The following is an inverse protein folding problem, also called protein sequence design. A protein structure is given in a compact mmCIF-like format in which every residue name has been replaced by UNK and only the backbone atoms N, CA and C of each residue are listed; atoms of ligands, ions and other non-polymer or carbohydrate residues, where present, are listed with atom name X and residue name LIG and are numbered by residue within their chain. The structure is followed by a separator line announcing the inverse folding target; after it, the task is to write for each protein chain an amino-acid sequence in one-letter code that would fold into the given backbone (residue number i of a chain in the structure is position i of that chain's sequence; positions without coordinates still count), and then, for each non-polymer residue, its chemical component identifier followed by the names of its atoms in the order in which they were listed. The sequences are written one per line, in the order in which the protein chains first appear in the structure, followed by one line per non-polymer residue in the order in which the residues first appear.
data_IF_038505467793
#
_entry.id   IF_038505467793
#
_cell.length_a   1.000
_cell.length_b   1.000
_cell.length_c   1.000
_cell.angle_alpha   90.00
_cell.angle_beta   90.00
_cell.angle_gamma   90.00
#
_symmetry.space_group_name_H-M   'P 1'
#
loop_
_entity.id
_entity.type
_entity.pdbx_description
1 polymer ?
#
# COMPACT_ATOMS: atom_id res chain seq x y z
N UNK A 1 19.47 13.26 13.23
CA UNK A 1 19.26 11.76 13.96
C UNK A 1 19.89 10.79 13.35
N UNK A 2 20.49 9.77 14.25
CA UNK A 2 20.93 8.58 13.81
C UNK A 2 19.81 7.44 13.19
N UNK A 3 20.50 6.72 12.65
CA UNK A 3 19.15 5.91 11.92
C UNK A 3 18.82 4.69 12.96
N UNK A 4 17.57 4.34 12.88
CA UNK A 4 17.23 3.38 14.11
C UNK A 4 17.52 1.86 13.43
N UNK A 5 18.13 1.20 13.82
CA UNK A 5 17.90 -0.23 14.31
C UNK A 5 16.71 -1.00 13.48
N UNK A 6 15.53 -0.32 13.86
CA UNK A 6 14.69 -1.34 13.64
C UNK A 6 13.98 -1.15 12.21
N UNK A 7 14.76 0.41 12.15
CA UNK A 7 14.03 0.87 10.47
C UNK A 7 14.75 -0.07 9.31
N UNK A 8 16.32 -0.06 9.65
CA UNK A 8 17.06 -1.07 8.90
C UNK A 8 16.89 -2.45 8.59
N UNK A 9 16.32 -2.94 9.51
CA UNK A 9 15.99 -4.17 10.25
C UNK A 9 14.74 -4.43 9.14
N UNK A 10 13.65 -3.37 8.89
CA UNK A 10 12.68 -3.12 8.19
C UNK A 10 12.86 -3.03 6.78
N UNK A 11 13.72 -2.20 6.34
CA UNK A 11 14.19 -2.29 4.90
C UNK A 11 14.91 -3.31 4.39
N UNK A 12 16.24 -3.94 4.95
CA UNK A 12 16.67 -5.07 4.78
C UNK A 12 15.69 -6.29 4.52
N UNK A 13 14.41 -6.70 5.31
CA UNK A 13 13.24 -7.82 5.17
C UNK A 13 12.58 -6.84 3.82
N UNK A 14 12.17 -5.76 3.58
CA UNK A 14 11.38 -5.56 2.15
C UNK A 14 12.11 -5.89 0.89
N UNK A 15 13.70 -5.47 0.99
CA UNK A 15 14.29 -5.75 -0.15
C UNK A 15 14.59 -7.22 -0.45
N UNK A 16 14.66 -8.00 0.81
CA UNK A 16 14.74 -9.24 0.97
C UNK A 16 13.47 -10.34 0.14
N UNK A 17 12.29 -9.89 0.64
CA UNK A 17 10.90 -9.85 -0.29
C UNK A 17 11.15 -9.36 -1.64
N UNK A 18 11.62 -8.26 -1.96
CA UNK A 18 11.28 -7.85 -3.21
C UNK A 18 12.10 -8.03 -4.09
N UNK A 19 13.31 -8.85 -3.81
CA UNK A 19 14.67 -9.39 -4.67
C UNK A 19 13.89 -10.93 -5.02
N UNK A 20 13.11 -11.74 -3.80
CA UNK A 20 13.05 -12.71 -3.60
C UNK A 20 11.37 -12.95 -5.04
N UNK A 21 10.89 -11.87 -4.97
CA UNK A 21 9.62 -11.83 -6.43
C UNK A 21 10.36 -12.06 -7.27
N UNK A 22 10.83 -10.87 -7.29
CA UNK A 22 12.02 -10.81 -8.34
C UNK A 22 12.51 -12.56 -8.96
N UNK A 23 12.32 -13.59 -8.49
CA UNK A 23 13.05 -14.72 -9.35
C UNK A 23 12.07 -15.44 -9.37
N UNK A 24 11.77 -15.11 -10.91
CA UNK A 24 11.12 -16.26 -11.48
C UNK A 24 9.46 -16.26 -10.91
N UNK A 25 9.14 -14.76 -11.58
CA UNK A 25 7.53 -14.80 -11.46
C UNK A 25 6.61 -15.38 -12.04
N UNK A 26 5.46 -15.77 -12.03
CA UNK A 26 4.61 -16.82 -12.45
C UNK A 26 4.11 -16.35 -13.22
N UNK A 27 4.25 -14.93 -13.84
CA UNK A 27 3.30 -14.52 -14.91
C UNK A 27 4.69 -13.96 -15.60
N UNK A 28 4.39 -12.81 -16.25
CA UNK A 28 5.34 -11.84 -17.26
C UNK A 28 6.50 -11.20 -16.06
N UNK A 29 7.21 -10.96 -16.60
CA UNK A 29 7.93 -9.94 -15.80
C UNK A 29 7.90 -8.31 -15.93
N UNK A 30 6.49 -8.05 -17.20
CA UNK A 30 6.37 -7.13 -17.07
C UNK A 30 5.24 -6.76 -15.98
N UNK A 31 3.98 -8.22 -15.67
CA UNK A 31 2.98 -7.99 -14.44
C UNK A 31 4.01 -7.65 -13.72
N UNK A 32 4.84 -8.09 -13.15
CA UNK A 32 5.51 -8.50 -11.90
C UNK A 32 6.29 -6.76 -11.76
N UNK A 33 6.69 -6.22 -12.55
CA UNK A 33 7.09 -4.98 -12.56
C UNK A 33 6.00 -3.65 -12.27
N UNK A 34 5.02 -3.91 -13.14
CA UNK A 34 3.60 -2.55 -12.92
C UNK A 34 3.28 -2.84 -11.79
N UNK A 35 3.20 -3.85 -10.93
CA UNK A 35 2.65 -4.51 -9.34
C UNK A 35 3.40 -4.21 -8.71
N UNK A 36 5.11 -3.80 -8.96
CA UNK A 36 5.82 -3.42 -7.55
C UNK A 36 6.15 -2.19 -7.62
N UNK A 37 5.57 -1.31 -8.98
CA UNK A 37 6.03 0.03 -9.59
C UNK A 37 5.79 0.95 -7.93
N UNK A 38 4.96 0.74 -7.52
CA UNK A 38 4.33 1.54 -6.50
C UNK A 38 5.44 1.88 -5.66
N UNK A 39 5.79 0.72 -5.26
CA UNK A 39 7.58 0.15 -4.06
C UNK A 39 8.24 0.81 -4.71
N UNK A 40 8.70 0.56 -6.07
CA UNK A 40 10.04 0.85 -6.91
C UNK A 40 9.83 2.69 -6.62
N UNK A 41 8.65 3.62 -6.75
CA UNK A 41 8.57 4.50 -6.85
C UNK A 41 8.81 4.96 -4.92
N UNK A 42 7.63 4.36 -4.20
CA UNK A 42 7.88 5.13 -3.35
C UNK A 42 9.54 5.12 -2.16
N UNK A 43 10.40 3.90 -2.30
CA UNK A 43 11.44 3.77 -1.86
C UNK A 43 12.67 4.86 -2.10
N UNK A 44 13.03 5.06 -2.86
CA UNK A 44 13.89 6.71 -3.26
C UNK A 44 13.28 7.23 -2.41
N UNK A 45 12.12 8.00 -2.58
CA UNK A 45 11.52 8.99 -1.96
C UNK A 45 11.40 9.04 -0.17
N UNK A 46 11.18 7.55 0.04
CA UNK A 46 11.59 7.62 1.97
C UNK A 46 13.34 7.34 1.81
N UNK A 47 13.99 7.35 1.55
CA UNK A 47 15.01 6.76 1.54
C UNK A 47 15.82 8.49 1.44
N UNK A 48 15.46 9.43 0.18
CA UNK A 48 15.60 10.86 0.22
C UNK A 48 15.24 11.60 1.30
N UNK A 49 14.15 11.65 1.63
CA UNK A 49 13.52 12.56 3.07
C UNK A 49 13.62 11.81 4.15
N UNK A 50 14.18 10.49 4.31
CA UNK A 50 14.18 9.92 5.62
C UNK A 50 14.93 11.57 6.83
N UNK A 51 16.20 11.37 6.78
CA UNK A 51 17.16 12.98 7.84
C UNK A 51 15.81 14.00 7.86
N UNK A 52 15.29 14.45 6.55
CA UNK A 52 14.94 15.51 6.88
C UNK A 52 12.90 15.44 7.31
N UNK A 53 12.51 14.15 7.18
CA UNK A 53 11.26 13.98 7.30
C UNK A 53 10.95 13.03 7.40
N UNK A 54 11.50 12.40 8.71
CA UNK A 54 11.21 11.02 9.00
C UNK A 54 9.60 10.46 9.85
N UNK A 55 9.44 9.29 8.29
CA UNK A 55 8.07 8.81 9.19
C UNK A 55 7.81 8.44 10.36
N UNK A 56 6.59 7.95 11.09
CA UNK A 56 6.08 7.47 12.36
C UNK A 56 6.93 5.87 12.33
N UNK A 57 7.44 5.04 13.25
CA UNK A 57 7.91 4.08 13.34
C UNK A 57 6.87 3.01 12.82
N UNK A 58 5.24 3.22 13.42
CA UNK A 58 3.77 2.56 12.74
C UNK A 58 3.77 2.89 11.13
N UNK A 59 4.36 4.33 10.49
CA UNK A 59 4.10 4.54 9.10
C UNK A 59 5.16 3.43 8.05
N UNK A 60 6.19 3.53 8.52
CA UNK A 60 6.99 2.33 8.21
C UNK A 60 6.45 0.83 8.33
N UNK A 61 6.52 0.59 9.23
CA UNK A 61 6.10 -0.56 9.31
C UNK A 61 4.69 -1.02 8.36
N UNK A 62 3.50 0.30 8.21
CA UNK A 62 2.36 -0.23 7.40
C UNK A 62 2.99 -0.61 5.78
N UNK A 63 4.03 0.71 5.90
CA UNK A 63 4.29 0.94 4.21
C UNK A 63 5.06 -0.28 3.58
N UNK A 64 6.13 -1.13 4.94
CA UNK A 64 6.71 -2.25 4.74
C UNK A 64 5.82 -3.82 4.14
N UNK A 65 4.74 -3.74 5.25
CA UNK A 65 3.45 -4.29 5.02
C UNK A 65 2.70 -4.27 3.51
N UNK A 66 2.77 -3.09 3.28
CA UNK A 66 1.94 -3.04 2.14
C UNK A 66 2.57 -3.39 1.06
N UNK A 67 3.96 -3.36 0.70
CA UNK A 67 4.94 -3.33 -0.23
C UNK A 67 5.10 -4.81 -0.45
N UNK A 68 5.32 -6.04 0.88
CA UNK A 68 5.34 -6.81 1.10
C UNK A 68 3.93 -7.55 0.68
N UNK A 69 2.77 -7.31 0.21
CA UNK A 69 1.46 -7.84 -0.10
C UNK A 69 1.44 -7.60 -1.69
N UNK A 70 2.13 -6.49 -2.16
CA UNK A 70 2.39 -6.02 -3.47
C UNK A 70 3.12 -7.28 -3.99
N UNK A 71 4.64 -7.47 -3.54
CA UNK A 71 5.40 -8.18 -3.72
C UNK A 71 4.72 -9.81 -4.04
N UNK A 72 4.07 -10.43 -2.98
CA UNK A 72 3.70 -11.19 -2.99
C UNK A 72 2.62 -11.99 -4.44
N UNK A 73 1.61 -10.65 -4.05
CA UNK A 73 0.87 -10.66 -5.67
C UNK A 73 1.99 -10.55 -6.73
N UNK A 74 2.68 -9.76 -6.97
CA UNK A 74 3.72 -9.58 -8.16
C UNK A 74 4.59 -11.04 -8.76
N UNK A 75 4.62 -12.16 -7.46
CA UNK A 75 5.40 -12.84 -7.81
C UNK A 75 4.62 -13.90 -8.11
N UNK A 76 3.16 -14.04 -7.72
CA UNK A 76 2.64 -15.17 -8.22
C UNK A 76 1.36 -14.57 -9.60
N UNK A 77 1.58 -13.51 -9.73
CA UNK A 77 -0.10 -13.09 -10.35
C UNK A 77 -0.42 -12.74 -9.65
N UNK A 78 -1.87 -11.49 -9.38
CA UNK A 78 -2.76 -12.02 -8.33
C UNK A 78 -3.71 -12.66 -8.34
N UNK A 79 -4.17 -13.19 -9.85
CA UNK A 79 -4.82 -14.66 -10.13
C UNK A 79 -4.67 -16.05 -9.42
N UNK A 80 -3.19 -15.91 -9.43
CA UNK A 80 -2.64 -17.02 -8.45
C UNK A 80 -2.06 -17.40 -6.86
N UNK A 81 -2.14 -16.15 -6.72
CA UNK A 81 -1.95 -16.08 -5.22
C UNK A 81 -2.58 -17.38 -4.32
N UNK A 82 -2.07 -18.10 -3.22
CA UNK A 82 -2.20 -19.34 -2.62
C UNK A 82 -3.38 -19.15 -1.67
N UNK A 83 -3.13 -17.75 -1.11
CA UNK A 83 -4.10 -17.29 -0.20
C UNK A 83 -5.44 -17.32 -1.09
N UNK A 84 -5.32 -16.56 -2.12
CA UNK A 84 -7.14 -15.95 -2.18
C UNK A 84 -7.21 -17.32 -3.24
N UNK A 85 -6.68 -18.48 -3.57
CA UNK A 85 -7.30 -19.43 -3.78
C UNK A 85 -7.46 -20.24 -2.80
N UNK A 86 -7.21 -20.22 -1.59
CA UNK A 86 -7.60 -20.85 -0.07
C UNK A 86 -9.03 -20.18 0.16
N UNK A 87 -9.24 -19.04 -0.22
CA UNK A 87 -10.38 -18.22 0.11
C UNK A 87 -11.16 -18.36 -1.25
N UNK A 88 -11.25 -18.61 -2.29
CA UNK A 88 -12.32 -19.35 -3.17
C UNK A 88 -12.83 -20.48 -2.45
N UNK A 89 -11.81 -21.25 -2.34
CA UNK A 89 -12.36 -22.29 -1.39
C UNK A 89 -13.12 -22.33 -0.04
N UNK A 90 -12.79 -21.48 0.59
CA UNK A 90 -13.65 -21.66 1.94
C UNK A 90 -15.05 -20.82 1.56
N UNK A 91 -15.02 -19.43 0.87
CA UNK A 91 -16.25 -18.95 1.02
C UNK A 91 -16.98 -18.87 -0.39
N UNK A 92 -16.39 -19.94 -1.14
CA UNK A 92 -17.31 -20.03 -2.56
C UNK A 92 -17.32 -19.49 -3.57
N UNK A 93 -16.28 -18.69 -3.45
CA UNK A 93 -15.85 -17.70 -4.91
C UNK A 93 -15.64 -18.39 -6.31
N UNK A 94 -16.51 -17.46 -7.24
CA UNK A 94 -15.74 -18.10 -8.80
C UNK A 94 -14.65 -17.83 -9.06
N UNK A 95 -13.78 -17.30 -8.35
CA UNK A 95 -12.61 -16.49 -8.53
C UNK A 95 -11.35 -16.51 -6.97
N UNK A 96 -10.26 -16.66 -7.79
CA UNK A 96 -9.07 -15.64 -7.01
C UNK A 96 -9.53 -14.39 -6.39
N UNK A 97 -9.29 -13.77 -5.06
CA UNK A 97 -9.91 -12.13 -4.72
C UNK A 97 -8.64 -11.53 -3.79
N UNK A 98 -7.71 -12.13 -4.05
CA UNK A 98 -6.26 -11.67 -3.46
C UNK A 98 -6.09 -10.12 -3.62
N UNK A 99 -6.16 -9.68 -4.96
CA UNK A 99 -6.46 -8.50 -5.21
C UNK A 99 -7.51 -7.10 -4.28
N UNK A 100 -8.09 -8.20 -4.14
CA UNK A 100 -9.27 -7.29 -2.88
C UNK A 100 -8.38 -7.02 -0.75
N UNK A 101 -7.49 -8.25 -0.71
CA UNK A 101 -6.52 -7.73 0.32
C UNK A 101 -5.21 -6.59 -0.04
N UNK A 102 -5.00 -6.78 -1.46
CA UNK A 102 -4.07 -5.44 -1.97
C UNK A 102 -4.89 -4.49 -1.56
N UNK A 103 -6.21 -4.38 -2.40
CA UNK A 103 -6.74 -3.04 -2.50
C UNK A 103 -7.59 -2.76 -0.68
N UNK A 104 -7.74 -3.53 -0.25
CA UNK A 104 -8.45 -3.22 1.53
C UNK A 104 -6.70 -2.41 2.20
N UNK A 105 -5.57 -3.58 1.72
CA UNK A 105 -4.54 -2.60 2.24
C UNK A 105 -3.94 -1.17 1.88
N UNK A 106 -4.21 -0.94 0.25
CA UNK A 106 -4.49 0.14 -0.67
C UNK A 106 -5.05 1.47 0.60
N UNK A 107 -6.27 1.07 1.42
CA UNK A 107 -6.71 1.57 1.93
C UNK A 107 -6.47 2.11 3.22
N UNK A 108 -5.60 0.40 3.75
CA UNK A 108 -5.54 0.45 5.37
C UNK A 108 -4.50 1.72 5.58
N UNK A 109 -3.10 1.02 5.01
CA UNK A 109 -1.87 1.08 4.68
C UNK A 109 -1.84 3.16 4.35
N UNK A 110 -1.90 3.57 3.41
CA UNK A 110 -2.24 4.80 3.02
C UNK A 110 -3.08 5.86 3.70
N UNK A 111 -4.00 5.75 4.16
CA UNK A 111 -4.74 6.02 5.26
C UNK A 111 -4.03 7.09 6.30
N UNK A 112 -2.96 6.54 6.88
CA UNK A 112 -2.15 6.55 7.85
C UNK A 112 -0.89 7.46 7.76
N UNK A 113 -0.68 7.14 6.06
CA UNK A 113 0.45 7.93 5.56
C UNK A 113 0.31 9.00 5.03
N UNK A 114 -1.17 9.09 4.16
CA UNK A 114 -1.70 10.21 4.07
C UNK A 114 -1.70 11.51 5.65
N UNK A 115 -2.27 10.61 6.85
CA UNK A 115 -2.74 11.71 7.32
C UNK A 115 -1.59 12.32 8.00
N UNK A 116 -0.39 11.36 8.48
CA UNK A 116 0.67 11.63 8.76
C UNK A 116 1.33 13.21 8.11
N UNK A 117 1.73 12.56 7.04
CA UNK A 117 2.29 13.90 6.28
C UNK A 117 1.60 14.96 6.22
N UNK A 118 0.06 15.05 6.16
CA UNK A 118 -1.21 16.22 5.88
C UNK A 118 -1.25 16.59 7.53
N UNK A 119 -0.80 16.17 8.68
CA UNK A 119 -0.91 16.93 9.76
C UNK A 119 0.42 17.22 10.12
N UNK A 120 1.63 16.83 9.40
CA UNK A 120 3.04 17.67 9.73
C UNK A 120 3.49 18.38 8.31
N UNK A 121 2.59 18.73 7.66
CA UNK A 121 2.97 20.12 6.44
C UNK A 121 2.13 20.71 6.27
N UNK A 122 0.60 20.45 6.91
CA UNK A 122 -0.42 21.75 6.38
C UNK A 122 -0.96 21.94 7.75
N UNK A 123 -1.92 23.44 7.67
CA UNK A 123 -2.56 23.69 8.71
C UNK A 123 -3.82 22.69 9.00
N UNK A 124 -4.14 21.58 8.73
CA UNK A 124 -4.95 20.63 9.30
C UNK A 124 -4.83 20.38 10.27
N UNK A 125 -5.80 20.64 11.39
CA UNK A 125 -5.91 20.03 12.44
C UNK A 125 -6.35 18.66 12.83
N UNK A 126 -5.72 17.99 13.67
CA UNK A 126 -6.44 16.83 14.36
C UNK A 126 -8.11 16.72 14.55
N UNK A 127 -9.28 16.11 13.77
CA UNK A 127 -10.23 16.27 13.27
C UNK A 127 -10.67 15.39 12.96
N UNK A 128 -12.27 15.98 12.07
CA UNK A 128 -13.17 15.65 10.87
C UNK A 128 -12.24 15.30 9.43
N UNK A 129 -11.93 16.64 9.34
CA UNK A 129 -11.11 17.19 8.12
C UNK A 129 -9.86 16.42 7.76
N UNK A 130 -8.88 16.40 8.92
CA UNK A 130 -7.71 15.23 9.14
C UNK A 130 -8.29 13.89 8.51
N UNK A 131 -9.25 13.71 8.90
CA UNK A 131 -9.83 11.94 9.30
C UNK A 131 -10.51 12.04 7.46
N UNK A 132 -11.04 12.82 7.05
CA UNK A 132 -11.39 13.46 5.77
C UNK A 132 -10.55 12.99 4.73
N UNK A 133 -9.52 13.97 4.60
CA UNK A 133 -8.43 13.84 4.12
C UNK A 133 -7.88 12.42 3.97
N UNK A 134 -7.44 12.13 5.24
CA UNK A 134 -6.85 10.70 5.16
C UNK A 134 -7.60 9.09 4.60
N UNK A 135 -9.54 9.49 4.44
CA UNK A 135 -9.95 9.03 3.35
C UNK A 135 -9.95 9.14 2.25
N UNK A 136 -9.87 10.15 1.99
CA UNK A 136 -10.14 10.85 0.33
C UNK A 136 -8.65 10.52 -0.35
N UNK A 137 -7.71 10.86 -0.21
CA UNK A 137 -6.34 10.45 -0.77
C UNK A 137 -6.28 9.08 -0.87
N UNK A 138 -6.14 7.73 -0.25
CA UNK A 138 -6.00 6.62 -0.58
C UNK A 138 -7.04 6.36 -2.15
N UNK A 139 -8.34 6.88 -1.67
CA UNK A 139 -9.74 6.52 -2.80
C UNK A 139 -9.06 7.05 -3.82
N UNK A 140 -8.71 8.26 -4.02
CA UNK A 140 -8.33 9.17 -5.31
C UNK A 140 -6.95 8.52 -5.93
N UNK A 141 -6.15 7.50 -5.04
CA UNK A 141 -5.07 6.76 -5.40
C UNK A 141 -5.36 5.30 -5.83
N UNK A 142 -6.39 5.22 -5.72
CA UNK A 142 -7.18 4.11 -6.05
C UNK A 142 -7.98 3.84 -7.24
N UNK A 143 -8.60 5.00 -7.24
CA UNK A 143 -9.51 5.37 -8.72
C UNK A 143 -8.20 5.83 -9.99
N UNK A 144 -7.31 6.19 -9.67
CA UNK A 144 -6.40 6.42 -10.52
C UNK A 144 -5.39 5.07 -11.05
N UNK A 145 -5.33 4.23 -9.89
CA UNK A 145 -4.93 3.65 -10.60
C UNK A 145 -5.62 2.27 -11.36
N UNK A 146 -7.38 2.23 -10.89
CA UNK A 146 -7.88 1.27 -11.65
C UNK A 146 -8.17 2.10 -13.42
N UNK A 147 -7.57 3.51 -13.03
CA UNK A 147 -7.73 4.16 -14.81
C UNK A 147 -6.27 3.99 -14.94
N UNK A 148 -5.57 3.96 -14.98
CA UNK A 148 -4.21 3.41 -15.23
C UNK A 148 -3.97 2.01 -15.51
N UNK A 149 -4.44 0.90 -15.15
CA UNK A 149 -5.39 -0.62 -15.75
C UNK A 149 -5.75 -1.00 -16.18
N UNK A 150 -6.98 0.17 -16.73
CA UNK A 150 -7.49 -0.14 -17.57
C UNK A 150 -7.53 0.55 -18.97
N UNK A 151 -6.18 2.00 -18.75
CA UNK A 151 -5.54 2.50 -19.82
C UNK A 151 -4.56 1.60 -20.27
N UNK A 152 -3.85 0.97 -19.33
CA UNK A 152 -2.70 -0.26 -19.88
C UNK A 152 -3.64 -1.12 -20.37
N UNK A 153 -4.37 -1.87 -20.53
CA UNK A 153 -5.29 -2.97 -21.29
C UNK A 153 -5.96 -2.61 -22.63
N UNK A 154 -6.42 -1.05 -22.51
CA UNK A 154 -6.52 -0.68 -24.09
C UNK A 154 -5.10 -0.70 -24.66
N UNK A 155 -4.41 -0.14 -24.32
CA UNK A 155 -2.71 -0.15 -25.33
C UNK A 155 -1.95 -1.50 -25.69
N UNK A 156 -2.18 -2.68 -24.84
CA UNK A 156 -1.50 -4.05 -24.42
C UNK A 156 -2.16 -5.55 -24.57
N UNK A 157 -3.79 -5.52 -24.55
CA UNK A 157 -4.61 -6.51 -24.16
C UNK A 157 -3.78 -7.48 -23.99
N UNK A 158 -3.12 -8.38 -24.46
CA UNK A 158 -2.19 -9.65 -24.61
C UNK A 158 -1.30 -9.59 -23.37
N UNK A 159 -0.56 -8.66 -22.84
CA UNK A 159 0.17 -8.58 -22.21
C UNK A 159 -0.35 -7.88 -20.84
N UNK A 160 -1.30 -7.22 -20.56
CA UNK A 160 -2.03 -6.61 -19.66
C UNK A 160 -3.20 -7.27 -18.74
N UNK A 161 -3.74 -8.24 -19.53
CA UNK A 161 -5.03 -8.74 -19.08
C UNK A 161 -4.53 -9.24 -17.63
N UNK A 162 -3.55 -9.66 -17.17
CA UNK A 162 -2.95 -10.30 -15.83
C UNK A 162 -2.94 -9.33 -15.10
N UNK A 163 -2.56 -8.07 -15.66
CA UNK A 163 -2.41 -6.83 -14.54
C UNK A 163 -3.76 -6.16 -14.42
N UNK A 164 -4.66 -5.87 -15.56
CA UNK A 164 -6.34 -5.87 -15.28
C UNK A 164 -6.78 -6.32 -13.95
N UNK A 165 -6.30 -7.57 -14.11
CA UNK A 165 -6.67 -8.42 -12.88
C UNK A 165 -8.43 -8.74 -12.55
N UNK A 166 -9.50 -8.53 -13.67
CA UNK A 166 -10.59 -9.41 -13.52
C UNK A 166 -11.26 -10.13 -13.49
N UNK A 167 -10.74 -11.57 -14.28
CA UNK A 167 -11.16 -12.63 -13.90
C UNK A 167 -12.16 -12.70 -14.94
N UNK A 168 -12.61 -12.00 -15.64
CA UNK A 168 -13.76 -11.59 -15.71
C UNK A 168 -15.01 -11.11 -14.85
N UNK A 169 -14.75 -10.64 -13.70
CA UNK A 169 -15.69 -10.23 -13.14
C UNK A 169 -16.15 -8.71 -13.47
N UNK A 170 -17.50 -8.46 -13.25
CA UNK A 170 -18.24 -7.06 -13.96
C UNK A 170 -17.54 -6.30 -13.12
N UNK A 171 -17.67 -6.37 -11.89
CA UNK A 171 -17.33 -4.95 -10.94
C UNK A 171 -16.35 -4.97 -10.24
N UNK A 172 -15.67 -5.53 -10.55
CA UNK A 172 -14.25 -5.34 -9.74
C UNK A 172 -13.65 -4.26 -9.30
N UNK A 173 -13.22 -3.10 -10.39
CA UNK A 173 -12.41 -2.02 -9.98
C UNK A 173 -13.96 -1.37 -9.17
N UNK A 174 -15.28 -1.46 -8.89
CA UNK A 174 -15.91 -0.87 -7.90
C UNK A 174 -15.72 -1.25 -6.30
N UNK A 175 -15.61 -2.91 -6.61
CA UNK A 175 -15.49 -3.69 -5.33
C UNK A 175 -14.25 -3.10 -4.97
N UNK A 176 -13.11 -3.22 -5.73
CA UNK A 176 -11.64 -2.87 -5.01
C UNK A 176 -11.55 -1.29 -4.46
N UNK A 177 -11.97 -0.41 -5.11
CA UNK A 177 -12.62 1.32 -4.48
C UNK A 177 -13.67 0.86 -3.82
N UNK A 178 -14.14 0.14 -3.04
CA UNK A 178 -14.97 -0.36 -2.07
C UNK A 178 -14.25 -0.68 -0.87
N UNK A 179 -13.51 -1.52 -1.24
CA UNK A 179 -12.43 -2.40 -0.31
C UNK A 179 -11.10 -1.51 -0.05
N UNK A 180 -11.08 -0.63 -0.62
CA UNK A 180 -10.12 0.86 -0.23
C UNK A 180 -10.82 1.20 0.66
N UNK A 181 -11.71 1.77 0.46
CA UNK A 181 -12.53 2.72 1.83
C UNK A 181 -13.00 2.09 2.74
N UNK A 182 -13.62 0.82 2.99
CA UNK A 182 -13.43 0.21 3.77
C UNK A 182 -11.71 0.16 4.99
N UNK A 183 -10.89 -0.47 4.11
CA UNK A 183 -9.68 -0.23 4.69
C UNK A 183 -8.89 0.76 5.34
N UNK A 184 -9.51 2.14 4.97
CA UNK A 184 -9.14 3.30 4.67
C UNK A 184 -9.74 3.93 5.77
N UNK A 185 -11.10 3.36 6.37
CA UNK A 185 -11.72 3.49 7.32
C UNK A 185 -12.03 2.53 8.50
N UNK A 186 -11.44 1.34 8.64
CA UNK A 186 -10.69 0.59 9.77
C UNK A 186 -9.42 0.70 9.90
N UNK A 187 -8.98 1.57 9.18
CA UNK A 187 -7.18 2.04 9.52
C UNK A 187 -7.43 3.02 10.63
N UNK A 188 -8.50 4.45 10.19
CA UNK A 188 -8.38 5.25 11.06
C UNK A 188 -9.33 5.03 12.13
N UNK A 189 -10.40 4.01 12.18
CA UNK A 189 -10.77 3.76 13.83
C UNK A 189 -9.69 3.18 14.81
N UNK A 190 -9.52 2.11 13.87
CA UNK A 190 -8.36 1.67 14.63
C UNK A 190 -7.15 2.11 15.47
N UNK A 191 -6.40 2.92 14.27
CA UNK A 191 -4.78 3.47 14.33
C UNK A 191 -5.06 4.44 14.88
N UNK A 192 -5.91 5.62 14.77
CA UNK A 192 -5.48 7.15 14.90
C UNK A 192 -4.82 7.48 16.13
N UNK A 193 -5.67 7.40 17.10
CA UNK A 193 -5.31 7.21 18.52
C UNK A 193 -3.56 6.42 18.26
N UNK A 194 -3.92 5.20 18.51
CA UNK A 194 -2.00 5.19 18.06
C UNK A 194 -1.25 6.04 17.51
N UNK A 195 -1.61 6.40 16.25
CA UNK A 195 -0.96 7.09 15.47
C UNK A 195 -0.38 8.79 15.96
N UNK A 196 -1.76 9.12 16.94
CA UNK A 196 -0.96 10.49 17.41
C UNK A 196 -0.15 10.25 18.60
N UNK A 197 -0.52 9.44 19.23
CA UNK A 197 0.96 9.15 20.14
C UNK A 197 2.42 9.03 19.32
N UNK A 198 2.25 8.38 18.70
CA UNK A 198 3.14 8.50 17.82
C UNK A 198 4.03 9.94 16.82
N UNK A 199 2.88 10.60 16.39
CA UNK A 199 3.41 11.90 16.24
C UNK A 199 3.72 12.88 17.61
N UNK A 200 3.21 12.47 18.51
CA UNK A 200 3.28 13.46 19.50
C UNK A 200 5.22 13.21 19.82
N UNK A 201 5.40 12.46 20.08
CA UNK A 201 6.90 11.56 20.36
C UNK A 201 7.77 12.04 18.94
N UNK A 202 7.17 12.30 17.65
CA UNK A 202 7.90 13.09 16.51
C UNK A 202 8.00 14.31 16.35
N UNK A 203 7.73 15.07 17.59
CA UNK A 203 7.44 16.58 17.64
C UNK A 203 7.90 17.04 19.00
N UNK A 204 7.99 16.50 19.72
CA UNK A 204 9.07 16.52 21.34
C UNK A 204 10.05 17.20 21.37
N UNK A 205 10.34 18.37 21.52
CA UNK A 205 11.63 18.74 21.76
C UNK A 205 12.32 18.25 22.87
N UNK A 206 13.15 17.01 22.29
CA UNK A 206 14.13 16.86 22.75
C UNK A 206 15.60 15.55 22.12
N UNK A 207 15.12 15.67 21.20
CA UNK A 207 16.61 15.20 20.42
C UNK A 207 17.48 15.47 19.09
N UNK A 208 17.24 17.38 19.52
CA UNK A 208 17.93 18.13 18.91
C UNK A 208 18.56 19.41 19.56
N UNK A 209 18.83 18.46 20.68
CA UNK A 209 20.40 19.55 21.53
C UNK A 209 21.10 18.10 22.24
N UNK A 210 22.15 17.86 21.61
CA UNK A 210 23.37 17.54 21.72
C UNK A 210 24.41 17.13 20.53
#
# INVERSE_FOLDING_TARGET
MPVRTYHLILLATVLIVWIWSAIKPQDTYLTWFLETLPFMMALPIILLTYKKFRLTDLTYTLIALHAMILMLGAHYSYAKVPLGLWMEEWFGWTRNNYDKIGHLMQGFGPAIYAREIIARTSPVQKGKWLAFFSLAVPLAFSALYEILEWAASLSNPNDTEAFLGTQGYLWDTQTDMFLCLIGSMASLLLLATLHDKHLLKTQAPGINKK
#
